data_IF_645486458659
#
_entry.id   IF_645486458659
#
_cell.length_a   1.000
_cell.length_b   1.000
_cell.length_c   1.000
_cell.angle_alpha   90.00
_cell.angle_beta   90.00
_cell.angle_gamma   90.00
#
_symmetry.space_group_name_H-M   'P 1'
#
loop_
_entity.id
_entity.type
_entity.pdbx_description
1 polymer ?
#
# COMPACT_ATOMS: atom_id res chain seq x y z
N UNK A 1 -7.14 3.96 10.37
CA UNK A 1 -6.91 3.25 11.40
C UNK A 1 -6.28 2.26 9.49
N UNK A 2 -5.32 2.03 9.19
CA UNK A 2 -4.76 1.35 8.06
C UNK A 2 -5.64 -0.01 7.42
N UNK A 3 -6.61 0.40 6.16
CA UNK A 3 -7.02 -1.25 5.96
C UNK A 3 -6.21 -2.47 6.10
N UNK A 4 -6.49 -3.41 6.55
CA UNK A 4 -5.85 -4.78 6.63
C UNK A 4 -6.80 -5.05 5.63
N UNK A 5 -6.02 -5.52 4.59
CA UNK A 5 -6.40 -6.60 3.49
C UNK A 5 -6.00 -8.24 3.69
N UNK A 6 -6.88 -8.51 4.09
CA UNK A 6 -6.48 -9.72 5.07
C UNK A 6 -6.72 -11.03 3.56
N UNK A 7 -6.31 -11.72 3.99
CA UNK A 7 -6.14 -13.21 2.48
C UNK A 7 -6.25 -14.20 3.13
N UNK A 8 -7.50 -14.68 2.38
CA UNK A 8 -7.61 -16.44 2.72
C UNK A 8 -6.09 -16.84 2.02
N UNK A 9 -5.79 -18.28 2.15
CA UNK A 9 -5.07 -19.21 2.10
C UNK A 9 -4.80 -19.47 0.17
N UNK A 10 -5.87 -19.03 -0.58
CA UNK A 10 -5.62 -18.65 -1.87
C UNK A 10 -4.89 -17.30 -2.25
N UNK A 11 -4.98 -16.43 -1.63
CA UNK A 11 -4.71 -15.04 -1.67
C UNK A 11 -5.50 -14.20 -2.15
N UNK A 12 -7.10 -14.71 -2.21
CA UNK A 12 -8.13 -13.92 -2.01
C UNK A 12 -7.96 -13.13 -1.16
N UNK A 13 -8.80 -11.60 -1.10
CA UNK A 13 -9.22 -10.98 -0.03
C UNK A 13 -10.48 -11.39 0.50
N UNK A 14 -10.04 -11.91 2.27
CA UNK A 14 -11.06 -11.99 3.10
C UNK A 14 -12.21 -11.11 3.32
N UNK A 15 -13.55 -11.56 3.16
CA UNK A 15 -14.68 -10.96 3.70
C UNK A 15 -15.35 -11.13 4.89
N UNK A 16 -15.96 -10.63 5.42
CA UNK A 16 -16.54 -9.47 5.17
C UNK A 16 -15.52 -7.97 6.18
N UNK A 17 -15.24 -7.12 5.04
CA UNK A 17 -14.54 -6.00 5.98
C UNK A 17 -14.78 -5.65 6.94
N UNK A 18 -14.21 -5.15 7.47
CA UNK A 18 -14.69 -4.53 8.92
C UNK A 18 -14.22 -2.87 8.84
N UNK A 19 -13.26 -2.29 7.98
CA UNK A 19 -12.79 -1.42 7.95
C UNK A 19 -13.96 -0.88 6.86
N UNK A 20 -14.49 0.63 6.99
CA UNK A 20 -15.40 0.63 5.77
C UNK A 20 -15.05 2.24 5.41
N UNK A 21 -13.58 2.96 5.55
CA UNK A 21 -13.50 3.93 5.49
C UNK A 21 -12.47 3.99 4.06
N UNK A 22 -12.92 5.11 2.97
CA UNK A 22 -11.77 5.15 1.82
C UNK A 22 -11.61 6.66 1.89
N UNK A 23 -11.03 6.76 0.92
CA UNK A 23 -9.41 8.19 0.96
C UNK A 23 -10.08 8.83 -0.47
N UNK A 24 -9.60 10.05 -0.47
CA UNK A 24 -10.20 10.22 -2.06
C UNK A 24 -9.06 11.56 -2.07
N UNK A 25 -8.93 11.80 -3.25
CA UNK A 25 -7.96 12.83 -4.06
C UNK A 25 -8.91 13.79 -5.01
N UNK A 26 -8.75 15.02 -4.99
CA UNK A 26 -9.54 16.20 -5.36
C UNK A 26 -10.30 16.75 -4.57
N UNK A 27 -11.43 17.47 -5.12
CA UNK A 27 -12.48 18.50 -4.18
C UNK A 27 -13.52 17.61 -3.59
N UNK A 28 -14.09 18.08 -2.45
CA UNK A 28 -15.25 17.40 -1.90
C UNK A 28 -16.42 17.44 -2.80
N UNK A 29 -16.90 16.14 -2.69
CA UNK A 29 -18.12 15.60 -3.38
C UNK A 29 -19.27 16.63 -2.85
N UNK A 30 -20.17 16.74 -4.03
CA UNK A 30 -21.42 17.57 -3.42
C UNK A 30 -22.54 16.96 -3.94
N UNK A 31 -24.07 17.37 -3.25
CA UNK A 31 -24.76 16.58 -3.62
C UNK A 31 -25.55 17.30 -5.13
N UNK A 32 -26.85 16.54 -5.09
CA UNK A 32 -27.30 17.16 -6.45
C UNK A 32 -27.67 18.56 -6.43
N UNK A 33 -28.01 19.42 -5.05
CA UNK A 33 -28.36 20.61 -5.07
C UNK A 33 -27.07 21.54 -4.97
N UNK A 34 -25.77 21.09 -5.12
CA UNK A 34 -24.67 21.89 -5.39
C UNK A 34 -24.03 21.67 -3.76
N UNK A 35 -24.98 21.11 -2.74
CA UNK A 35 -24.08 21.37 -1.42
C UNK A 35 -23.33 20.55 -1.11
N UNK A 36 -21.87 20.60 -0.38
CA UNK A 36 -21.08 20.07 0.28
C UNK A 36 -21.83 18.10 1.06
N UNK A 37 -21.38 17.39 0.38
CA UNK A 37 -21.45 15.89 1.44
C UNK A 37 -20.54 15.87 2.21
N UNK A 38 -20.96 16.35 3.75
CA UNK A 38 -20.44 16.44 5.08
C UNK A 38 -20.96 15.26 5.81
N UNK A 39 -22.08 14.59 5.19
CA UNK A 39 -22.36 13.49 5.69
C UNK A 39 -21.65 12.14 5.53
N UNK A 40 -21.18 12.05 4.52
CA UNK A 40 -19.63 10.74 3.98
C UNK A 40 -18.73 11.24 4.80
N UNK A 41 -18.02 12.76 5.09
CA UNK A 41 -16.55 12.99 5.17
C UNK A 41 -16.73 12.90 7.04
N UNK A 42 -15.39 12.05 7.01
CA UNK A 42 -15.21 11.70 8.53
C UNK A 42 -13.76 12.73 8.15
N UNK A 43 -12.87 13.06 7.72
CA UNK A 43 -11.38 13.53 7.48
C UNK A 43 -11.39 14.42 6.60
N UNK A 44 -11.00 15.49 6.34
CA UNK A 44 -11.12 16.97 5.46
C UNK A 44 -9.39 17.44 5.08
N UNK A 45 -8.46 16.77 6.16
CA UNK A 45 -7.18 17.13 5.79
C UNK A 45 -6.21 16.50 5.03
N UNK A 46 -5.72 17.32 3.94
CA UNK A 46 -4.61 16.91 2.95
C UNK A 46 -3.50 15.91 3.61
N UNK A 47 -2.82 15.15 3.01
CA UNK A 47 -2.26 14.54 3.63
C UNK A 47 -1.57 13.38 2.82
N UNK A 48 -0.25 13.67 3.06
CA UNK A 48 0.95 12.11 1.67
C UNK A 48 0.49 10.99 2.26
N UNK A 49 0.34 10.24 1.90
CA UNK A 49 0.43 8.64 2.27
C UNK A 49 1.49 7.73 1.80
N UNK A 50 2.36 8.73 0.79
CA UNK A 50 3.60 7.49 0.11
C UNK A 50 3.49 7.57 -1.28
N UNK A 51 4.47 7.78 -1.92
CA UNK A 51 4.58 6.95 -3.22
C UNK A 51 3.86 7.92 -4.43
N UNK A 52 3.91 9.13 -4.13
CA UNK A 52 3.37 10.38 -4.81
C UNK A 52 1.80 10.30 -4.56
N UNK A 53 1.12 9.93 -4.10
CA UNK A 53 -0.55 9.50 -3.13
C UNK A 53 -0.92 10.69 -2.19
N UNK A 54 -1.28 11.94 -2.96
CA UNK A 54 -1.48 12.88 -1.57
C UNK A 54 -3.32 12.74 -1.50
N UNK A 55 -4.11 12.77 -0.37
CA UNK A 55 -5.40 12.81 -0.14
C UNK A 55 -5.75 14.11 0.18
N UNK A 56 -7.14 14.61 -0.10
CA UNK A 56 -7.77 15.25 0.32
C UNK A 56 -8.62 15.38 1.10
N UNK A 57 -10.06 14.07 1.61
CA UNK A 57 -10.56 13.53 2.38
C UNK A 57 -10.42 12.19 2.46
N UNK A 58 -11.00 11.64 3.81
CA UNK A 58 -11.42 10.66 4.50
C UNK A 58 -13.09 10.10 4.55
N UNK A 59 -13.39 9.52 3.90
CA UNK A 59 -14.91 9.47 3.73
C UNK A 59 -14.97 7.78 4.39
N UNK A 60 -15.96 8.11 5.33
CA UNK A 60 -16.67 6.92 6.07
C UNK A 60 -18.18 6.61 6.42
N UNK A 61 -18.54 5.82 5.43
CA UNK A 61 -19.99 5.55 5.18
C UNK A 61 -20.19 3.68 6.05
N UNK A 62 -20.87 3.86 6.63
CA UNK A 62 -21.60 2.35 7.28
C UNK A 62 -22.93 2.15 6.26
N UNK A 63 -22.30 0.83 5.81
CA UNK A 63 -23.82 -0.16 5.37
C UNK A 63 -25.13 -0.24 6.32
N UNK A 64 -25.99 0.06 5.63
CA UNK A 64 -27.70 -0.03 6.39
C UNK A 64 -27.22 -1.59 7.35
N UNK A 65 -27.72 -1.08 8.71
CA UNK A 65 -28.43 -2.34 9.92
C UNK A 65 -27.00 -2.78 10.06
N UNK A 66 -25.31 -2.18 9.68
CA UNK A 66 -24.02 -2.71 10.74
C UNK A 66 -23.87 -3.82 9.78
N UNK A 67 -24.42 -4.14 8.77
CA UNK A 67 -23.44 -5.76 8.00
C UNK A 67 -22.49 -4.77 7.34
N UNK A 68 -21.34 -5.66 7.62
CA UNK A 68 -20.39 -4.96 6.78
C UNK A 68 -20.16 -5.25 5.53
N UNK A 69 -19.44 -4.76 4.62
CA UNK A 69 -19.29 -4.79 3.09
C UNK A 69 -19.14 -6.21 3.23
N UNK A 70 -19.41 -7.19 2.43
CA UNK A 70 -18.93 -8.31 1.67
C UNK A 70 -17.79 -8.72 1.06
N UNK A 71 -17.02 -7.66 0.65
CA UNK A 71 -15.68 -7.52 -0.13
C UNK A 71 -15.26 -6.18 -0.65
N UNK A 72 -14.24 -5.75 -1.05
CA UNK A 72 -13.73 -4.35 -1.58
C UNK A 72 -14.64 -4.28 -2.72
N UNK A 73 -15.01 -4.76 -3.58
CA UNK A 73 -16.12 -5.01 -4.68
C UNK A 73 -17.40 -3.85 -4.32
N UNK A 74 -18.00 -4.59 -3.52
CA UNK A 74 -19.35 -3.98 -2.75
C UNK A 74 -18.83 -2.71 -2.20
N UNK A 75 -17.83 -2.60 -1.61
CA UNK A 75 -17.72 -0.94 -0.71
C UNK A 75 -17.28 -0.04 -1.68
N UNK A 76 -16.34 -0.68 -2.95
CA UNK A 76 -16.11 0.23 -4.20
C UNK A 76 -17.06 0.91 -4.49
N UNK A 77 -17.92 0.24 -5.10
CA UNK A 77 -19.28 -0.25 -5.68
C UNK A 77 -20.26 1.00 -5.20
N UNK A 78 -19.92 0.84 -3.75
CA UNK A 78 -21.24 1.83 -3.18
C UNK A 78 -20.54 3.39 -3.26
N UNK A 79 -18.98 3.30 -2.72
CA UNK A 79 -18.78 4.81 -2.91
C UNK A 79 -18.58 5.19 -3.94
N UNK A 80 -18.88 4.78 -5.13
CA UNK A 80 -18.64 5.30 -6.39
C UNK A 80 -19.96 5.98 -7.04
N UNK A 81 -21.39 4.99 -6.73
CA UNK A 81 -22.51 5.22 -6.76
C UNK A 81 -22.67 6.32 -6.09
N UNK A 82 -22.29 6.65 -4.32
CA UNK A 82 -22.74 7.77 -3.68
C UNK A 82 -22.36 9.03 -4.13
N UNK A 83 -20.94 8.76 -5.06
CA UNK A 83 -20.19 10.33 -5.13
C UNK A 83 -21.00 10.65 -6.80
N UNK A 84 -21.08 9.44 -7.47
CA UNK A 84 -21.21 9.81 -9.42
C UNK A 84 -22.50 9.95 -9.42
N UNK A 85 -23.45 9.49 -8.80
CA UNK A 85 -24.97 9.78 -9.05
C UNK A 85 -25.38 11.15 -8.95
N UNK A 86 -25.52 11.50 -8.09
CA UNK A 86 -25.53 13.63 -7.83
C UNK A 86 -24.86 13.98 -8.97
N UNK A 87 -23.26 13.87 -9.37
CA UNK A 87 -23.18 14.15 -10.52
C UNK A 87 -23.88 13.98 -11.75
N UNK A 88 -23.88 12.72 -12.32
CA UNK A 88 -24.97 12.40 -13.16
C UNK A 88 -26.04 12.66 -13.24
N UNK A 89 -26.78 13.20 -12.41
CA UNK A 89 -28.08 13.64 -12.33
C UNK A 89 -28.43 15.03 -12.64
N UNK A 90 -26.84 15.60 -12.96
CA UNK A 90 -26.71 17.32 -12.71
C UNK A 90 -26.36 17.35 -14.45
N UNK A 91 -25.39 16.30 -15.29
CA UNK A 91 -24.93 15.84 -16.22
C UNK A 91 -24.96 14.71 -17.18
N UNK A 92 -25.67 14.19 -17.70
CA UNK A 92 -25.87 12.79 -18.00
C UNK A 92 -24.53 12.63 -19.33
N UNK A 93 -23.51 13.16 -19.25
CA UNK A 93 -22.32 13.11 -19.93
C UNK A 93 -21.32 12.73 -19.43
N UNK A 94 -21.31 12.51 -18.39
CA UNK A 94 -20.57 12.39 -17.12
C UNK A 94 -20.67 10.75 -16.79
N UNK A 95 -19.78 9.77 -16.20
CA UNK A 95 -19.93 8.43 -16.44
C UNK A 95 -18.48 8.06 -15.25
N UNK A 96 -18.16 7.53 -14.11
CA UNK A 96 -17.53 7.01 -13.46
C UNK A 96 -16.48 5.90 -14.43
N UNK A 97 -16.99 5.29 -14.98
CA UNK A 97 -17.02 3.99 -15.91
C UNK A 97 -16.15 4.70 -17.13
N UNK A 98 -14.89 4.85 -17.25
CA UNK A 98 -13.95 5.37 -17.68
C UNK A 98 -13.42 4.50 -18.95
N UNK A 99 -13.69 3.02 -18.43
CA UNK A 99 -12.95 2.10 -19.16
C UNK A 99 -11.60 2.18 -19.33
N UNK A 100 -10.51 3.14 -18.49
CA UNK A 100 -9.44 3.15 -18.21
C UNK A 100 -8.74 1.94 -17.50
N UNK A 101 -7.98 1.25 -18.57
CA UNK A 101 -6.95 0.29 -17.97
C UNK A 101 -6.08 0.92 -17.20
N UNK A 102 -6.28 0.91 -15.63
CA UNK A 102 -5.13 1.29 -15.16
C UNK A 102 -3.85 0.08 -15.20
N UNK A 103 -2.86 0.14 -16.26
CA UNK A 103 -2.32 -0.53 -16.22
C UNK A 103 -1.35 -0.75 -14.96
N UNK A 104 -0.84 -1.96 -14.09
CA UNK A 104 -0.17 -1.84 -13.52
C UNK A 104 1.60 -1.45 -14.21
N UNK A 105 1.96 -0.50 -13.94
CA UNK A 105 3.58 -0.31 -14.14
C UNK A 105 4.17 -1.69 -14.43
N UNK A 106 4.43 -2.29 -14.94
CA UNK A 106 5.34 -3.35 -15.22
C UNK A 106 6.60 -3.11 -15.07
N UNK A 107 7.62 -2.89 -14.00
CA UNK A 107 8.98 -2.66 -13.87
C UNK A 107 9.28 -1.92 -12.85
N UNK A 108 8.60 -1.06 -11.91
CA UNK A 108 9.08 -0.57 -11.04
C UNK A 108 9.92 -1.15 -9.21
N UNK A 109 9.20 -2.22 -9.61
CA UNK A 109 8.89 -3.02 -8.22
C UNK A 109 10.14 -4.13 -8.02
N UNK A 110 11.01 -4.20 -7.18
CA UNK A 110 12.61 -5.64 -6.82
C UNK A 110 11.36 -6.66 -6.44
N UNK A 111 10.39 -6.30 -5.94
CA UNK A 111 9.27 -7.53 -5.13
C UNK A 111 9.06 -8.03 -6.02
N UNK A 112 8.51 -9.69 -6.09
CA UNK A 112 7.39 -10.51 -6.54
C UNK A 112 6.16 -10.14 -6.11
N UNK A 113 5.70 -9.47 -4.99
CA UNK A 113 4.54 -9.39 -4.70
C UNK A 113 4.38 -7.80 -4.59
N UNK A 114 3.53 -6.96 -4.27
CA UNK A 114 2.82 -5.86 -4.40
C UNK A 114 3.21 -5.29 -3.08
N UNK A 115 3.77 -4.23 -2.66
CA UNK A 115 4.59 -3.58 -1.53
C UNK A 115 2.80 -3.23 -0.89
N UNK A 116 2.27 -3.92 -0.27
CA UNK A 116 1.22 -3.60 0.73
C UNK A 116 1.47 -3.26 1.86
N UNK A 117 2.27 -3.50 2.78
CA UNK A 117 2.64 -3.22 4.04
C UNK A 117 3.06 -1.55 4.17
N UNK A 118 3.73 -1.27 3.04
CA UNK A 118 4.35 0.47 3.04
C UNK A 118 3.13 0.97 3.64
N UNK A 119 2.10 1.13 2.39
CA UNK A 119 0.82 1.22 2.40
C UNK A 119 -0.06 1.23 3.44
N UNK A 120 0.10 0.17 3.91
CA UNK A 120 -0.72 -0.03 5.05
C UNK A 120 -0.16 0.54 6.38
N UNK A 121 1.48 0.55 6.76
CA UNK A 121 1.75 1.21 7.63
C UNK A 121 2.13 2.67 7.49
N UNK A 122 1.72 3.29 6.29
CA UNK A 122 1.72 4.55 6.24
C UNK A 122 3.34 5.01 6.14
N UNK A 123 4.00 4.34 5.70
CA UNK A 123 5.41 4.57 5.35
C UNK A 123 5.96 4.16 4.13
N UNK A 124 5.20 4.63 3.13
CA UNK A 124 5.94 4.56 1.74
C UNK A 124 6.37 5.45 1.33
N UNK A 125 6.76 6.82 2.00
CA UNK A 125 7.58 7.69 2.06
C UNK A 125 8.88 7.48 2.60
N UNK A 126 8.82 6.77 3.25
CA UNK A 126 10.62 5.79 4.36
C UNK A 126 10.83 4.60 3.34
N UNK A 127 9.53 4.11 2.71
CA UNK A 127 10.37 3.04 1.50
C UNK A 127 10.57 3.55 0.54
N UNK A 128 10.39 4.77 -0.13
CA UNK A 128 10.90 5.48 -1.35
C UNK A 128 12.07 5.72 -0.92
N UNK A 129 12.43 6.02 0.26
CA UNK A 129 13.89 7.57 0.58
C UNK A 129 14.66 5.60 1.14
N UNK A 130 14.26 4.53 1.33
CA UNK A 130 15.19 3.47 1.05
C UNK A 130 15.18 2.69 0.25
N UNK A 131 14.45 3.09 -1.23
CA UNK A 131 15.11 2.40 -2.78
C UNK A 131 16.44 2.97 -3.31
N UNK A 132 17.20 1.75 -3.14
CA UNK A 132 18.67 2.14 -4.43
C UNK A 132 18.86 1.26 -5.19
N UNK A 133 19.46 1.86 -6.05
CA UNK A 133 19.74 0.99 -7.51
C UNK A 133 20.95 0.04 -6.89
N UNK A 134 21.81 0.32 -6.19
CA UNK A 134 23.26 -0.23 -6.05
C UNK A 134 23.52 -0.08 -4.01
N UNK A 135 23.83 -1.17 -3.33
CA UNK A 135 24.60 -0.88 -2.46
C UNK A 135 25.64 -1.96 -1.96
N UNK A 136 26.69 -1.83 -1.55
CA UNK A 136 28.16 -2.20 -1.32
C UNK A 136 27.83 -2.60 0.64
N UNK A 137 27.89 -4.11 0.57
CA UNK A 137 27.77 -4.22 2.34
C UNK A 137 29.25 -5.06 2.23
N UNK A 138 30.43 -4.41 3.03
CA UNK A 138 32.08 -5.13 3.18
C UNK A 138 31.96 -5.23 4.76
N UNK A 139 32.21 -6.69 4.66
CA UNK A 139 32.36 -7.38 6.23
C UNK A 139 30.81 -7.94 6.42
N UNK A 140 30.12 -9.13 6.45
CA UNK A 140 29.10 -10.06 6.48
C UNK A 140 28.77 -10.81 7.53
N UNK A 141 29.74 -10.14 8.71
CA UNK A 141 29.80 -10.85 10.02
C UNK A 141 29.01 -10.29 10.78
N UNK A 142 28.23 -10.34 12.13
CA UNK A 142 27.76 -9.48 12.64
C UNK A 142 26.71 -8.86 12.42
N UNK A 143 27.32 -7.28 12.75
CA UNK A 143 26.52 -6.30 12.25
C UNK A 143 26.17 -5.92 10.98
N UNK A 144 27.65 -6.73 10.00
CA UNK A 144 27.23 -6.40 8.33
C UNK A 144 25.77 -7.54 7.84
N UNK A 145 25.43 -8.65 8.42
CA UNK A 145 24.65 -9.58 8.69
C UNK A 145 23.39 -9.02 8.82
N UNK A 146 23.33 -8.02 10.02
CA UNK A 146 22.10 -7.01 10.44
C UNK A 146 21.47 -6.48 9.21
N UNK A 147 22.89 -5.48 8.86
CA UNK A 147 22.63 -4.38 7.91
C UNK A 147 21.72 -5.45 6.32
N UNK A 148 22.60 -6.40 6.14
CA UNK A 148 22.01 -7.29 5.04
C UNK A 148 21.00 -7.37 5.45
N UNK A 149 20.24 -8.24 6.19
CA UNK A 149 18.49 -8.41 6.59
C UNK A 149 17.65 -7.33 6.39
N UNK A 150 18.21 -6.55 6.75
CA UNK A 150 17.30 -4.73 6.90
C UNK A 150 17.04 -4.68 5.21
N UNK A 151 18.33 -4.25 4.72
CA UNK A 151 18.48 -3.79 3.47
C UNK A 151 17.78 -4.54 2.38
N UNK A 152 18.22 -5.91 2.31
CA UNK A 152 17.13 -7.08 1.73
C UNK A 152 15.54 -6.83 1.64
N UNK A 153 14.71 -6.33 2.74
CA UNK A 153 13.63 -5.66 3.08
C UNK A 153 13.22 -4.49 2.43
N UNK A 154 14.08 -3.95 1.87
CA UNK A 154 14.09 -2.49 0.75
C UNK A 154 13.94 -2.07 -0.43
N UNK A 155 13.81 -1.71 -1.39
CA UNK A 155 13.41 -1.95 -2.87
C UNK A 155 14.85 -1.98 -3.33
N UNK A 156 16.05 -1.55 -2.41
CA UNK A 156 17.59 -2.01 -3.32
C UNK A 156 17.42 -3.43 -4.52
N UNK A 157 17.98 -2.53 -5.48
CA UNK A 157 17.99 -3.18 -6.78
C UNK A 157 19.41 -4.15 -7.13
N UNK A 158 20.21 -3.84 -6.36
CA UNK A 158 21.78 -4.37 -6.43
C UNK A 158 22.38 -4.48 -5.12
N UNK A 159 22.27 -5.55 -4.30
CA UNK A 159 23.23 -5.94 -2.87
C UNK A 159 24.82 -6.35 -3.26
N UNK A 160 25.70 -5.79 -3.30
CA UNK A 160 27.05 -6.45 -3.60
C UNK A 160 27.48 -6.80 -2.09
N UNK A 161 27.97 -8.43 -1.80
CA UNK A 161 28.29 -8.65 -0.70
C UNK A 161 29.87 -8.72 -1.01
N UNK A 162 30.78 -8.12 -0.04
CA UNK A 162 32.40 -8.91 0.50
C UNK A 162 32.56 -8.96 1.58
N UNK A 163 33.18 -10.04 1.61
CA UNK A 163 33.86 -10.89 2.85
C UNK A 163 34.79 -11.75 2.81
N UNK A 164 36.25 -11.40 3.63
CA UNK A 164 37.44 -11.89 3.29
C UNK A 164 37.34 -13.09 4.73
N UNK A 165 36.55 -13.60 5.03
CA UNK A 165 36.50 -14.37 6.16
C UNK A 165 35.67 -16.00 6.08
N UNK A 166 35.93 -16.57 6.60
CA UNK A 166 35.49 -18.20 6.37
C UNK A 166 34.76 -17.73 7.46
N UNK A 167 32.95 -18.62 7.21
CA UNK A 167 31.93 -18.89 8.07
C UNK A 167 32.11 -20.19 9.19
N UNK A 168 32.27 -19.42 10.62
CA UNK A 168 32.99 -20.68 11.10
C UNK A 168 31.68 -20.85 12.15
N UNK A 169 31.57 -21.98 13.05
CA UNK A 169 30.39 -22.20 13.85
C UNK A 169 30.32 -21.22 15.12
N UNK A 170 31.42 -21.12 15.84
CA UNK A 170 31.48 -19.70 16.56
C UNK A 170 30.84 -18.46 16.16
N UNK A 171 30.43 -18.24 14.82
CA UNK A 171 29.84 -16.94 14.03
C UNK A 171 28.68 -17.16 13.93
N UNK A 172 28.38 -18.35 13.51
CA UNK A 172 26.71 -18.62 13.77
C UNK A 172 25.48 -18.10 14.21
N UNK A 173 25.96 -17.76 15.64
CA UNK A 173 24.83 -17.24 16.19
C UNK A 173 24.42 -15.86 16.19
N UNK A 174 25.28 -15.10 15.14
CA UNK A 174 25.17 -13.69 15.19
C UNK A 174 25.04 -13.52 14.23
N UNK A 175 25.16 -13.56 12.70
CA UNK A 175 25.37 -13.81 11.06
C UNK A 175 24.04 -14.14 10.79
N UNK A 176 22.62 -13.78 11.06
CA UNK A 176 21.23 -14.61 10.54
C UNK A 176 21.26 -14.50 9.08
N UNK A 177 21.53 -13.83 7.68
CA UNK A 177 21.89 -13.78 6.77
C UNK A 177 23.21 -14.22 5.78
N UNK A 178 24.39 -14.69 6.73
CA UNK A 178 25.06 -15.26 6.49
C UNK A 178 24.55 -16.79 5.79
N UNK A 179 25.19 -17.18 4.49
CA UNK A 179 24.76 -18.48 4.14
C UNK A 179 26.25 -18.99 4.01
N UNK A 180 26.24 -20.21 4.59
CA UNK A 180 27.80 -21.11 4.22
C UNK A 180 27.78 -21.18 2.63
N UNK A 181 28.88 -20.57 2.23
CA UNK A 181 29.19 -20.61 1.20
C UNK A 181 29.98 -22.18 0.53
N UNK A 182 29.80 -23.41 0.23
CA UNK A 182 30.49 -24.27 -0.25
C UNK A 182 31.32 -23.96 -1.36
N UNK A 183 32.19 -23.99 -1.88
CA UNK A 183 33.29 -23.54 -2.53
C UNK A 183 32.69 -24.96 -4.09
#
# INVERSE_FOLDING_TARGET
MSPIIDLDPCGVTRGPLQNHQTWWIGEQPCSRDGVPMDNIVCESQTRELGDGITINFGFSQKPLNNVPYADYYAKMTRYIDIISNPAMALDETVSPRTCQLIRDEEGGSVFRYADTASTRCGIGAASVKLAMDKVAIIGVGGTGAYILDLVAKTHAREIHLFDGDQFKQHNAFRAPERRYQKH
#
